data_IF_296712658219
#
_entry.id   IF_296712658219
#
_cell.length_a   1.000
_cell.length_b   1.000
_cell.length_c   1.000
_cell.angle_alpha   90.00
_cell.angle_beta   90.00
_cell.angle_gamma   90.00
#
_symmetry.space_group_name_H-M   'P 1'
#
loop_
_entity.id
_entity.type
_entity.pdbx_description
1 polymer ?
#
# COMPACT_ATOMS: atom_id res chain seq x y z
N UNK A 1 2.19 19.79 -17.08
CA UNK A 1 1.32 18.42 -16.50
C UNK A 1 1.97 17.51 -15.46
N UNK A 2 3.04 17.61 -14.68
CA UNK A 2 2.75 17.92 -13.63
C UNK A 2 4.07 18.48 -12.50
N UNK A 3 4.82 19.22 -13.24
CA UNK A 3 5.72 20.38 -12.83
C UNK A 3 4.82 21.71 -12.85
N UNK A 4 3.31 21.58 -12.91
CA UNK A 4 2.78 22.83 -13.03
C UNK A 4 2.45 23.14 -11.12
N UNK A 5 2.20 24.54 -10.77
CA UNK A 5 2.13 24.91 -9.47
C UNK A 5 0.60 24.36 -9.23
N UNK A 6 0.02 24.29 -10.09
CA UNK A 6 -1.69 23.57 -9.92
C UNK A 6 -1.74 22.27 -10.23
N UNK A 7 -0.67 21.27 -10.06
CA UNK A 7 -1.17 19.89 -10.04
C UNK A 7 -1.64 19.39 -8.54
N UNK A 8 -2.46 18.73 -8.75
CA UNK A 8 -2.80 17.83 -7.53
C UNK A 8 -3.05 16.51 -7.74
N UNK A 9 -3.14 15.49 -7.17
CA UNK A 9 -3.64 13.92 -7.68
C UNK A 9 -4.76 13.83 -7.16
N UNK A 10 -5.83 13.26 -7.97
CA UNK A 10 -7.13 12.85 -6.79
C UNK A 10 -6.84 12.13 -6.35
N UNK A 11 -7.97 11.70 -5.96
CA UNK A 11 -8.58 10.81 -4.44
C UNK A 11 -8.56 9.45 -5.29
N UNK A 12 -9.10 9.13 -6.42
CA UNK A 12 -9.10 7.50 -7.02
C UNK A 12 -7.36 7.47 -7.09
N UNK A 13 -6.56 8.60 -7.52
CA UNK A 13 -5.12 8.26 -8.03
C UNK A 13 -4.17 7.69 -6.38
N UNK A 14 -4.21 8.93 -5.94
CA UNK A 14 -3.96 8.33 -4.26
C UNK A 14 -4.43 6.78 -3.71
N UNK A 15 -5.53 6.55 -4.06
CA UNK A 15 -6.88 5.30 -3.52
C UNK A 15 -5.77 4.08 -4.34
N UNK A 16 -5.50 4.26 -5.86
CA UNK A 16 -4.65 3.19 -5.94
C UNK A 16 -3.50 3.12 -5.90
N UNK A 17 -2.74 4.20 -5.44
CA UNK A 17 -1.33 3.96 -4.91
C UNK A 17 -1.31 3.37 -4.00
N UNK A 18 -1.84 3.83 -2.91
CA UNK A 18 -1.99 2.84 -1.80
C UNK A 18 -2.28 1.62 -1.94
N UNK A 19 -3.43 1.10 -2.51
CA UNK A 19 -3.69 -0.08 -3.25
C UNK A 19 -2.54 -1.37 -3.31
N UNK A 20 -2.37 -0.28 -4.38
CA UNK A 20 -1.06 -1.28 -5.23
C UNK A 20 0.54 -1.27 -4.24
N UNK A 21 0.44 -0.52 -3.61
CA UNK A 21 1.40 -0.45 -2.68
C UNK A 21 1.82 -1.19 -1.90
N UNK A 22 0.73 -1.01 -1.20
CA UNK A 22 0.33 -2.08 0.03
C UNK A 22 0.65 -3.83 -0.19
N UNK A 23 -0.45 -3.79 -1.31
CA UNK A 23 -0.36 -5.57 -1.80
C UNK A 23 1.29 -5.84 -2.25
N UNK A 24 1.69 -5.22 -3.57
CA UNK A 24 3.54 -5.33 -3.46
C UNK A 24 3.98 -5.32 -2.77
N UNK A 25 4.05 -4.60 -1.51
CA UNK A 25 4.72 -4.47 -0.41
C UNK A 25 4.63 -5.64 0.66
N UNK A 26 3.15 -5.96 1.11
CA UNK A 26 3.06 -7.57 1.35
C UNK A 26 3.25 -8.68 0.73
N UNK A 27 3.43 -8.33 -0.96
CA UNK A 27 3.82 -9.67 -1.15
C UNK A 27 5.12 -9.85 -1.57
N UNK A 28 6.63 -8.50 -1.22
CA UNK A 28 7.23 -8.76 -0.83
C UNK A 28 7.93 -8.79 -0.20
N UNK A 29 7.39 -8.34 1.18
CA UNK A 29 7.99 -8.92 2.44
C UNK A 29 7.40 -10.46 2.75
N UNK A 30 6.49 -10.97 1.85
CA UNK A 30 6.08 -12.67 1.88
C UNK A 30 7.37 -13.67 0.96
N UNK A 31 7.78 -12.58 -0.05
CA UNK A 31 8.62 -12.85 -0.87
C UNK A 31 10.00 -13.26 -0.52
N UNK A 32 10.23 -12.18 0.03
CA UNK A 32 11.54 -11.80 0.94
C UNK A 32 11.99 -13.40 2.37
N UNK A 33 10.80 -13.63 2.38
CA UNK A 33 10.91 -14.84 3.65
C UNK A 33 10.99 -16.32 2.78
N UNK A 34 10.13 -15.90 1.96
CA UNK A 34 10.65 -17.52 0.82
C UNK A 34 12.07 -17.62 0.18
N UNK A 35 12.68 -16.24 0.20
CA UNK A 35 13.85 -16.40 -0.35
C UNK A 35 14.83 -16.62 0.40
N UNK A 36 14.71 -16.30 1.50
CA UNK A 36 15.40 -16.61 2.66
C UNK A 36 15.08 -18.09 3.71
N UNK A 37 14.48 -18.61 3.05
CA UNK A 37 13.70 -19.95 3.50
C UNK A 37 13.37 -19.79 5.15
N UNK A 38 12.58 -18.36 5.33
CA UNK A 38 12.04 -18.55 6.55
C UNK A 38 10.26 -18.99 6.23
N UNK A 39 10.11 -19.71 7.36
CA UNK A 39 8.21 -20.25 7.52
C UNK A 39 7.73 -19.15 7.71
N UNK A 40 6.63 -18.97 7.77
CA UNK A 40 5.62 -18.07 7.65
C UNK A 40 5.47 -17.61 9.67
N UNK A 41 5.89 -19.00 10.17
CA UNK A 41 5.76 -19.05 11.76
C UNK A 41 6.82 -18.15 12.01
N UNK A 42 7.83 -17.28 11.12
CA UNK A 42 8.96 -16.59 11.64
C UNK A 42 9.07 -15.40 11.35
N UNK A 43 7.38 -14.99 10.79
CA UNK A 43 7.11 -13.84 11.11
C UNK A 43 6.99 -13.20 12.33
N UNK A 44 8.25 -11.96 13.00
CA UNK A 44 8.60 -11.42 14.02
C UNK A 44 7.43 -10.37 14.31
N UNK A 45 7.25 -9.94 15.52
CA UNK A 45 6.42 -8.83 15.93
C UNK A 45 7.04 -7.41 15.04
N UNK A 46 7.91 -7.05 13.97
CA UNK A 46 8.11 -5.71 13.39
C UNK A 46 7.32 -6.55 12.03
N UNK A 47 7.61 -7.60 11.70
CA UNK A 47 6.75 -7.66 10.52
C UNK A 47 5.18 -8.24 10.61
N UNK A 48 4.99 -8.49 11.65
CA UNK A 48 3.14 -8.05 12.41
C UNK A 48 3.15 -6.93 11.79
N UNK A 49 3.70 -6.10 12.42
CA UNK A 49 3.22 -4.51 12.56
C UNK A 49 3.51 -4.20 11.68
N UNK A 50 4.27 -4.15 10.54
CA UNK A 50 4.10 -3.51 8.94
C UNK A 50 3.30 -4.54 8.12
N UNK A 51 2.47 -5.74 8.20
CA UNK A 51 1.58 -6.27 7.92
C UNK A 51 -0.07 -5.57 8.23
N UNK A 52 0.00 -5.26 9.41
CA UNK A 52 -1.23 -3.97 9.88
C UNK A 52 -1.15 -3.08 9.38
N UNK A 53 0.16 -2.35 9.09
CA UNK A 53 0.01 -1.31 8.28
C UNK A 53 -0.30 -1.48 7.02
N UNK A 54 0.34 -2.04 6.03
CA UNK A 54 0.03 -2.39 4.85
C UNK A 54 -1.50 -2.60 4.73
N UNK A 55 -2.51 -3.22 5.71
CA UNK A 55 -4.00 -4.02 5.72
C UNK A 55 -4.71 -2.01 5.93
N UNK A 56 -4.33 -1.68 6.91
CA UNK A 56 -4.52 -0.28 6.90
C UNK A 56 -4.58 1.19 6.07
N UNK A 57 -3.70 0.54 5.46
CA UNK A 57 -3.33 1.84 4.08
C UNK A 57 -4.09 1.18 3.07
N UNK A 58 -4.41 -0.45 2.92
CA UNK A 58 -5.19 -0.72 2.19
C UNK A 58 -6.80 -0.82 1.79
N UNK A 59 -7.09 -0.27 3.11
CA UNK A 59 -8.36 -0.11 3.51
C UNK A 59 -9.00 1.54 3.57
N UNK A 60 -7.67 2.67 3.74
CA UNK A 60 -8.01 3.54 3.42
C UNK A 60 -8.02 3.87 1.90
N UNK A 61 -6.98 3.08 1.13
CA UNK A 61 -6.84 3.04 -0.45
C UNK A 61 -8.13 2.87 -0.97
N UNK A 62 -8.99 1.89 -0.81
CA UNK A 62 -9.97 1.12 -1.38
C UNK A 62 -11.14 2.31 -0.34
N UNK A 63 -11.10 2.71 0.10
CA UNK A 63 -11.95 4.07 0.69
C UNK A 63 -12.21 5.17 -0.34
N UNK A 64 -10.81 6.01 -0.63
CA UNK A 64 -10.82 6.63 -1.38
C UNK A 64 -10.53 6.54 -2.85
N UNK A 65 -10.76 5.53 -3.29
CA UNK A 65 -11.01 5.06 -4.79
C UNK A 65 -12.52 5.44 -5.41
N UNK A 66 -13.31 5.03 -4.51
CA UNK A 66 -15.14 5.51 -4.21
C UNK A 66 -15.15 7.04 -4.69
N UNK A 67 -14.12 8.02 -4.31
CA UNK A 67 -14.61 9.32 -3.90
C UNK A 67 -14.38 9.98 -5.28
N UNK A 68 -13.40 9.05 -6.51
CA UNK A 68 -13.72 9.60 -7.54
C UNK A 68 -12.26 10.84 -7.77
N UNK A 69 -12.59 11.49 -8.84
CA UNK A 69 -12.00 12.60 -9.48
C UNK A 69 -11.80 13.93 -8.53
N UNK A 70 -12.21 13.75 -7.11
CA UNK A 70 -12.19 14.84 -6.04
C UNK A 70 -10.13 15.30 -5.81
N UNK A 71 -9.97 16.85 -5.80
CA UNK A 71 -8.95 16.71 -5.63
C UNK A 71 -8.45 16.19 -4.32
N UNK A 72 -7.15 15.68 -4.00
CA UNK A 72 -6.74 15.41 -2.69
C UNK A 72 -6.78 16.87 -1.86
#
# INVERSE_FOLDING_TARGET
MIFSNNFTFTKRQIGWLLVIGDVLGALGLLALNVIRHKPVSDIGPAQQLVFALFAVGLLIGLSLIPLGDAPA
#
